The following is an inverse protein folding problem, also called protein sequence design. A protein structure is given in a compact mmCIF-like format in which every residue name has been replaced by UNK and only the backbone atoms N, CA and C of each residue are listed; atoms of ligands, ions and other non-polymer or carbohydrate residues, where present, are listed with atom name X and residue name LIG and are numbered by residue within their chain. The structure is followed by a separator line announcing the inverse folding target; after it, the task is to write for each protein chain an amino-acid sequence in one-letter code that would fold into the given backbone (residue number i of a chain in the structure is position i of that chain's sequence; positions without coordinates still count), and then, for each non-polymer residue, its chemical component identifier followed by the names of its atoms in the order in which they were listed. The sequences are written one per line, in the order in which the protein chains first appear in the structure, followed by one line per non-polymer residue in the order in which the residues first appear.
data_IF_441924264420
#
_entry.id   IF_441924264420
#
_cell.length_a   1.000
_cell.length_b   1.000
_cell.length_c   1.000
_cell.angle_alpha   90.00
_cell.angle_beta   90.00
_cell.angle_gamma   90.00
#
_symmetry.space_group_name_H-M   'P 1'
#
loop_
_entity.id
_entity.type
_entity.pdbx_description
1 polymer ?
#
# COMPACT_ATOMS: atom_id res chain seq x y z
N UNK A 1 -25.13 19.81 -13.84
CA UNK A 1 -24.18 19.56 -12.61
C UNK A 1 -23.86 20.95 -12.25
N UNK A 2 -23.60 21.19 -11.30
CA UNK A 2 -23.16 21.96 -10.77
C UNK A 2 -21.52 21.87 -10.40
N UNK A 3 -20.43 22.43 -11.09
CA UNK A 3 -18.99 21.68 -10.85
C UNK A 3 -18.67 22.89 -9.52
N UNK A 4 -18.44 21.98 -8.24
CA UNK A 4 -17.44 22.82 -7.30
C UNK A 4 -16.19 23.08 -7.43
N UNK A 5 -15.77 24.05 -8.58
CA UNK A 5 -14.36 24.29 -8.76
C UNK A 5 -13.29 24.39 -7.67
N UNK A 6 -13.87 24.93 -6.74
CA UNK A 6 -13.20 25.58 -5.31
C UNK A 6 -12.90 24.69 -4.47
N UNK A 7 -14.10 23.44 -4.24
CA UNK A 7 -14.27 22.62 -3.45
C UNK A 7 -12.49 21.57 -3.29
N UNK A 8 -11.72 21.69 -2.10
CA UNK A 8 -10.36 21.15 -2.33
C UNK A 8 -10.23 20.20 -0.76
N UNK A 9 -11.82 19.98 -0.29
CA UNK A 9 -11.60 18.79 1.16
C UNK A 9 -13.18 18.85 1.13
N UNK A 10 -13.41 17.48 1.17
CA UNK A 10 -14.67 16.94 1.10
C UNK A 10 -14.81 15.60 1.97
N UNK A 11 -15.41 16.04 2.54
CA UNK A 11 -15.69 15.04 4.32
C UNK A 11 -16.89 13.98 4.28
N UNK A 12 -17.11 13.27 4.52
CA UNK A 12 -18.12 12.56 4.32
C UNK A 12 -17.70 11.31 5.78
N UNK A 13 -18.04 11.68 6.49
CA UNK A 13 -17.88 10.45 7.71
C UNK A 13 -19.23 10.12 8.01
N UNK A 14 -19.23 8.84 8.81
CA UNK A 14 -20.12 8.19 9.01
C UNK A 14 -21.47 7.70 8.55
N UNK A 15 -21.28 8.31 7.13
CA UNK A 15 -22.34 8.13 5.76
C UNK A 15 -23.10 6.57 5.34
N UNK A 16 -23.36 6.31 6.80
CA UNK A 16 -24.12 5.10 6.62
C UNK A 16 -24.75 4.44 5.42
N UNK A 17 -25.24 5.39 4.95
CA UNK A 17 -26.39 4.79 3.71
C UNK A 17 -26.06 5.92 2.45
N UNK A 18 -24.46 5.72 2.32
CA UNK A 18 -23.82 5.81 0.96
C UNK A 18 -23.29 4.38 0.45
N UNK A 19 -23.97 4.25 -0.41
CA UNK A 19 -23.61 3.21 -1.45
C UNK A 19 -22.49 3.06 -2.51
N UNK A 20 -22.24 4.09 -2.80
CA UNK A 20 -21.72 4.97 -3.99
C UNK A 20 -21.12 6.54 -4.39
N UNK A 21 -19.68 6.29 -4.21
CA UNK A 21 -19.54 7.97 -4.78
C UNK A 21 -19.27 7.84 -6.80
N UNK A 22 -19.76 8.93 -6.99
CA UNK A 22 -19.74 8.85 -8.66
C UNK A 22 -18.58 9.51 -9.24
N UNK A 23 -18.76 10.64 -8.61
CA UNK A 23 -18.30 11.62 -9.30
C UNK A 23 -17.76 12.84 -8.02
N UNK A 24 -16.12 12.86 -8.08
CA UNK A 24 -15.99 14.09 -7.35
C UNK A 24 -15.21 15.89 -8.08
N UNK A 25 -15.00 16.65 -7.81
CA UNK A 25 -14.95 17.79 -8.27
C UNK A 25 -13.17 17.72 -8.74
N UNK A 26 -13.02 18.46 -9.71
CA UNK A 26 -12.07 18.07 -10.03
C UNK A 26 -10.66 18.46 -9.53
N UNK A 27 -10.84 19.69 -8.51
CA UNK A 27 -9.88 20.48 -7.92
C UNK A 27 -10.18 19.61 -6.46
N UNK A 28 -10.41 18.73 -6.04
CA UNK A 28 -10.51 17.81 -4.87
C UNK A 28 -8.63 18.02 -4.55
N UNK A 29 -8.39 18.30 -3.30
CA UNK A 29 -7.05 17.75 -2.78
C UNK A 29 -6.94 16.79 -2.09
N UNK A 30 -7.85 16.26 -0.71
CA UNK A 30 -8.48 15.70 0.44
C UNK A 30 -9.83 15.14 0.40
N UNK A 31 -9.66 13.54 0.66
CA UNK A 31 -11.16 13.18 0.36
C UNK A 31 -11.13 12.11 1.83
N UNK A 32 -12.36 12.33 2.55
CA UNK A 32 -12.60 12.04 3.64
C UNK A 32 -13.62 11.07 3.88
N UNK A 33 -13.53 9.63 3.49
CA UNK A 33 -15.08 8.96 3.29
C UNK A 33 -14.83 8.16 4.82
N UNK A 34 -15.03 8.48 6.13
CA UNK A 34 -14.64 7.50 6.96
C UNK A 34 -15.82 7.01 7.83
N UNK A 35 -15.62 5.42 7.98
CA UNK A 35 -16.79 4.55 8.44
C UNK A 35 -18.13 4.57 7.82
N UNK A 36 -18.08 4.55 6.79
CA UNK A 36 -19.28 4.61 5.62
C UNK A 36 -18.98 3.36 5.07
N UNK A 37 -20.00 2.57 6.06
CA UNK A 37 -19.95 0.51 6.42
C UNK A 37 -20.73 0.41 4.91
N UNK A 38 -21.93 1.54 4.27
CA UNK A 38 -22.24 0.60 2.86
C UNK A 38 -21.80 0.99 1.89
N UNK A 39 -20.39 1.71 1.75
CA UNK A 39 -20.27 2.06 0.14
C UNK A 39 -19.51 0.94 -0.36
N UNK A 40 -20.01 0.65 -1.54
CA UNK A 40 -19.56 -0.31 -2.11
C UNK A 40 -19.08 0.24 -3.52
N UNK A 41 -19.56 0.54 -3.79
CA UNK A 41 -18.65 1.64 -5.41
C UNK A 41 -17.54 3.00 -5.19
N UNK A 42 -16.54 3.26 -5.72
CA UNK A 42 -16.14 4.20 -6.13
C UNK A 42 -15.31 4.10 -6.93
N UNK A 43 -15.41 3.96 -8.65
CA UNK A 43 -14.52 4.20 -9.78
C UNK A 43 -13.60 4.84 -9.78
N UNK A 44 -13.95 5.83 -9.63
CA UNK A 44 -12.47 7.34 -9.36
C UNK A 44 -11.43 7.00 -8.82
N UNK A 45 -11.33 6.24 -7.50
CA UNK A 45 -10.30 5.72 -6.80
C UNK A 45 -9.72 4.40 -7.27
N UNK A 46 -10.20 4.07 -8.12
CA UNK A 46 -8.99 2.93 -8.86
C UNK A 46 -8.41 3.45 -9.97
N UNK A 47 -9.26 3.83 -10.38
CA UNK A 47 -8.48 5.03 -11.93
C UNK A 47 -7.05 5.63 -11.34
N UNK A 48 -7.54 6.47 -10.53
CA UNK A 48 -6.00 7.48 -9.58
C UNK A 48 -4.95 6.30 -9.52
N UNK A 49 -5.40 5.15 -9.04
CA UNK A 49 -3.92 4.12 -8.46
C UNK A 49 -3.65 3.30 -9.38
N UNK A 50 -4.11 3.63 -11.08
CA UNK A 50 -3.67 2.17 -11.94
C UNK A 50 -2.63 2.93 -12.65
N UNK A 51 -2.33 4.64 -12.96
CA UNK A 51 -1.39 4.44 -13.52
C UNK A 51 -1.39 4.33 -15.04
N UNK A 52 -2.53 3.96 -15.64
CA UNK A 52 -2.32 3.66 -17.15
C UNK A 52 -3.66 4.61 -17.60
N UNK A 53 -4.49 5.06 -17.19
CA UNK A 53 -5.49 6.11 -17.48
C UNK A 53 -5.58 7.15 -17.06
N UNK A 54 -5.34 8.58 -17.75
CA UNK A 54 -6.06 9.65 -17.17
C UNK A 54 -7.26 9.81 -16.17
N UNK A 55 -6.90 10.40 -14.91
CA UNK A 55 -7.39 10.74 -13.98
C UNK A 55 -7.53 12.21 -13.82
N UNK A 56 -9.21 12.64 -13.52
CA UNK A 56 -9.01 13.86 -13.59
C UNK A 56 -9.55 14.64 -12.24
N UNK A 57 -8.52 13.64 -11.40
CA UNK A 57 -8.59 13.96 -9.65
C UNK A 57 -7.31 14.47 -10.06
N UNK A 58 -6.62 15.40 -10.49
CA UNK A 58 -4.90 15.55 -10.48
C UNK A 58 -4.55 16.00 -9.23
N UNK A 59 -5.53 17.05 -8.48
CA UNK A 59 -4.95 17.42 -7.45
C UNK A 59 -5.31 16.70 -5.97
N UNK A 60 -5.80 15.70 -6.38
CA UNK A 60 -5.96 14.88 -5.46
C UNK A 60 -4.85 14.07 -4.65
N UNK A 61 -4.48 14.56 -3.59
CA UNK A 61 -3.09 13.68 -2.64
C UNK A 61 -3.51 13.51 -1.48
N UNK A 62 -4.66 12.93 -0.79
CA UNK A 62 -5.26 12.31 0.12
C UNK A 62 -6.28 11.49 0.36
N UNK A 63 -7.19 10.63 0.41
CA UNK A 63 -7.84 9.64 0.49
C UNK A 63 -8.10 9.25 1.76
N UNK A 64 -9.53 8.80 2.66
CA UNK A 64 -9.24 8.45 4.03
C UNK A 64 -10.48 7.59 3.86
N UNK A 65 -10.28 5.94 3.52
CA UNK A 65 -11.46 5.01 3.50
C UNK A 65 -11.60 4.04 4.44
N UNK A 66 -11.07 4.76 5.17
CA UNK A 66 -11.30 4.07 7.03
C UNK A 66 -12.43 3.44 7.50
N UNK A 67 -12.86 2.31 7.54
CA UNK A 67 -14.46 1.94 7.85
C UNK A 67 -14.95 1.20 6.82
N UNK A 68 -14.58 1.31 5.67
CA UNK A 68 -15.63 1.29 4.48
C UNK A 68 -15.13 -0.35 3.55
N UNK A 69 -15.53 -1.23 4.79
CA UNK A 69 -15.31 -2.25 4.66
C UNK A 69 -15.95 -3.60 3.48
N UNK A 70 -16.97 -2.39 3.08
CA UNK A 70 -17.53 -3.08 1.92
C UNK A 70 -17.19 -2.53 0.60
N UNK A 71 -16.47 -1.96 0.06
CA UNK A 71 -15.66 -1.05 -0.91
C UNK A 71 -15.32 -1.87 -1.42
N UNK A 72 -15.16 -2.27 -2.50
CA UNK A 72 -14.61 -3.39 -4.12
C UNK A 72 -13.61 -2.14 -4.76
N UNK A 73 -12.71 -1.71 -4.76
CA UNK A 73 -11.84 -0.92 -5.46
C UNK A 73 -10.24 -1.50 -5.58
N UNK A 74 -10.15 -1.64 -6.63
CA UNK A 74 -8.54 -2.39 -7.52
C UNK A 74 -7.67 -1.22 -7.14
N UNK A 75 -6.96 -1.35 -5.79
CA UNK A 75 -6.44 0.10 -5.03
C UNK A 75 -5.00 -0.53 -5.01
N UNK A 76 -3.72 -0.33 -5.88
CA UNK A 76 -2.42 -0.69 -5.60
C UNK A 76 -2.36 -1.94 -6.32
N UNK A 77 -3.19 -2.41 -7.17
CA UNK A 77 -3.47 -3.81 -7.59
C UNK A 77 -2.14 -4.28 -8.93
N UNK A 78 -1.36 -2.61 -9.56
CA UNK A 78 -0.52 -2.40 -10.35
C UNK A 78 0.93 -2.00 -9.79
N UNK A 79 1.88 -2.02 -10.82
CA UNK A 79 3.13 -0.89 -10.92
C UNK A 79 2.85 0.14 -11.63
N UNK A 80 3.24 1.40 -10.57
CA UNK A 80 3.00 2.57 -11.45
C UNK A 80 3.93 2.59 -12.58
N UNK A 81 3.28 3.33 -14.20
CA UNK A 81 4.37 3.12 -15.13
C UNK A 81 5.26 4.26 -15.11
N UNK A 82 6.52 4.33 -15.33
CA UNK A 82 7.72 5.36 -15.42
C UNK A 82 7.09 6.45 -16.44
N UNK A 83 6.46 5.70 -17.65
CA UNK A 83 5.98 7.10 -18.59
C UNK A 83 4.82 8.27 -18.10
N UNK A 84 4.17 7.00 -17.17
CA UNK A 84 2.94 7.97 -16.47
C UNK A 84 3.16 8.88 -15.22
N UNK A 85 4.17 8.24 -14.56
CA UNK A 85 4.79 8.95 -13.46
C UNK A 85 5.82 10.81 -14.17
N UNK A 86 6.30 10.25 -15.08
CA UNK A 86 6.64 11.66 -15.80
C UNK A 86 5.75 12.41 -16.49
N UNK A 87 4.32 11.89 -16.96
CA UNK A 87 3.60 13.02 -17.41
C UNK A 87 2.72 13.81 -17.08
N UNK A 88 2.33 12.96 -16.20
CA UNK A 88 1.11 13.13 -15.25
C UNK A 88 1.45 13.92 -13.77
N UNK A 89 2.25 13.80 -13.17
CA UNK A 89 2.29 14.06 -11.98
C UNK A 89 2.99 15.15 -11.22
N UNK A 90 2.18 16.66 -11.19
CA UNK A 90 2.15 17.15 -10.29
C UNK A 90 3.04 17.32 -8.93
N UNK A 91 3.94 18.13 -8.38
CA UNK A 91 5.04 18.30 -7.16
C UNK A 91 4.73 17.83 -6.06
N UNK A 92 3.51 16.37 -5.95
CA UNK A 92 2.99 16.31 -4.73
C UNK A 92 3.13 14.91 -4.51
N UNK A 93 3.37 14.40 -3.19
CA UNK A 93 3.11 12.75 -2.78
C UNK A 93 1.14 12.67 -2.92
N UNK A 94 1.00 11.20 -3.25
CA UNK A 94 -0.59 10.76 -3.24
C UNK A 94 -0.60 9.53 -1.72
N UNK A 95 -1.73 9.87 -1.41
CA UNK A 95 -1.37 8.94 -0.54
C UNK A 95 -3.70 8.64 -0.25
N UNK A 96 -2.84 7.09 0.34
CA UNK A 96 -4.40 6.64 0.34
C UNK A 96 -4.85 5.75 1.64
N UNK A 97 -5.60 5.69 2.66
CA UNK A 97 -6.16 4.26 3.71
C UNK A 97 -7.10 3.92 3.46
N UNK A 98 -6.78 2.37 3.40
CA UNK A 98 -8.69 1.77 2.88
C UNK A 98 -8.19 0.30 4.20
N UNK A 99 -9.61 -0.41 4.18
CA UNK A 99 -9.52 -1.67 4.80
C UNK A 99 -8.76 -2.81 3.96
N UNK A 100 -8.19 -3.86 4.44
CA UNK A 100 -7.50 -4.78 3.84
C UNK A 100 -6.08 -4.86 4.99
N UNK A 101 -5.54 -6.47 4.17
CA UNK A 101 -4.28 -6.95 5.52
C UNK A 101 -3.56 -7.21 4.56
N UNK A 102 -2.98 -7.08 3.14
CA UNK A 102 -1.93 -7.31 2.41
C UNK A 102 -1.43 -5.81 1.64
N UNK A 103 -0.17 -6.30 1.72
CA UNK A 103 0.74 -5.51 0.67
C UNK A 103 0.30 -6.00 -0.76
N UNK A 104 0.03 -5.10 -1.90
CA UNK A 104 0.35 -5.49 -2.95
C UNK A 104 1.66 -6.41 -3.28
N UNK A 105 1.51 -7.47 -4.18
CA UNK A 105 2.53 -8.35 -4.41
C UNK A 105 3.94 -7.67 -5.38
N UNK A 106 3.35 -6.88 -5.90
CA UNK A 106 4.62 -6.13 -6.72
C UNK A 106 5.82 -5.19 -6.06
N UNK A 107 5.47 -5.13 -4.85
CA UNK A 107 6.39 -4.50 -4.12
C UNK A 107 8.09 -5.18 -3.40
N UNK A 108 8.83 -4.88 -4.24
CA UNK A 108 10.15 -5.61 -4.18
C UNK A 108 10.80 -5.40 -2.87
N UNK A 109 10.73 -5.07 -1.68
CA UNK A 109 11.12 -5.18 -0.59
C UNK A 109 9.75 -4.90 0.26
N UNK A 110 9.95 -6.18 0.89
CA UNK A 110 9.00 -6.36 1.93
C UNK A 110 9.16 -6.80 3.23
N UNK A 111 8.61 -6.64 4.39
CA UNK A 111 8.53 -7.08 5.52
C UNK A 111 7.66 -7.59 6.78
N UNK A 112 7.34 -8.67 6.73
CA UNK A 112 6.86 -9.13 8.25
C UNK A 112 6.87 -8.18 9.39
N UNK A 113 5.78 -8.20 10.05
CA UNK A 113 6.47 -7.90 11.39
C UNK A 113 5.62 -8.73 12.59
N UNK A 114 6.85 -9.46 13.06
CA UNK A 114 6.32 -10.14 14.20
C UNK A 114 6.11 -10.10 15.48
N UNK A 115 6.38 -8.89 15.68
CA UNK A 115 6.32 -8.38 17.49
C UNK A 115 5.77 -6.66 16.86
N UNK A 116 4.62 -6.26 17.49
CA UNK A 116 3.66 -4.99 17.34
C UNK A 116 4.74 -3.82 17.38
N UNK A 117 5.80 -3.57 17.43
CA UNK A 117 6.77 -1.96 16.81
C UNK A 117 5.68 -1.46 16.74
N UNK A 118 6.22 -0.14 17.31
CA UNK A 118 5.21 1.03 16.40
C UNK A 118 6.48 1.86 15.58
N UNK A 119 7.46 0.94 15.51
CA UNK A 119 8.38 1.90 14.46
C UNK A 119 9.08 0.28 14.36
N UNK A 120 9.46 0.49 12.52
CA UNK A 120 10.10 -0.54 11.18
C UNK A 120 11.25 0.59 10.63
N UNK A 121 11.92 0.08 10.71
CA UNK A 121 13.34 0.31 9.77
C UNK A 121 13.88 -0.73 8.40
N UNK A 122 14.18 -0.33 7.27
CA UNK A 122 14.50 -1.17 6.17
C UNK A 122 15.60 -0.22 5.18
N UNK A 123 16.59 -0.80 5.42
CA UNK A 123 18.13 -0.67 4.62
C UNK A 123 18.29 -1.14 3.69
N UNK A 124 18.04 -0.31 2.61
CA UNK A 124 17.92 -0.85 0.51
C UNK A 124 19.70 -0.48 0.24
N UNK A 125 20.35 -1.44 0.10
CA UNK A 125 21.94 -1.10 -0.36
C UNK A 125 22.38 -1.44 -1.86
N UNK A 126 23.14 -0.89 -2.13
CA UNK A 126 23.41 -0.98 -3.58
C UNK A 126 24.18 -0.09 -4.56
N UNK A 127 24.64 -0.31 -5.84
CA UNK A 127 24.41 0.88 -6.87
C UNK A 127 22.92 1.34 -6.74
N UNK A 128 22.45 2.37 -5.85
CA UNK A 128 21.06 2.84 -5.94
C UNK A 128 21.36 4.22 -7.14
N UNK A 129 21.52 3.88 -8.65
CA UNK A 129 20.98 5.29 -9.27
C UNK A 129 20.17 6.03 -8.92
N UNK A 130 20.82 6.87 -8.02
CA UNK A 130 19.54 7.85 -7.32
C UNK A 130 19.30 8.61 -8.57
N UNK A 131 19.81 9.05 -9.39
CA UNK A 131 19.10 9.88 -10.52
C UNK A 131 18.50 9.57 -11.61
N UNK A 132 18.54 7.87 -11.34
CA UNK A 132 17.15 7.74 -12.32
C UNK A 132 16.16 7.21 -11.77
N UNK A 133 15.99 7.46 -10.30
CA UNK A 133 14.28 7.11 -9.03
C UNK A 133 13.90 8.59 -9.56
N UNK A 134 12.81 7.84 -9.99
CA UNK A 134 11.22 9.03 -10.59
C UNK A 134 10.11 8.83 -9.50
N UNK A 135 10.77 7.52 -8.79
CA UNK A 135 9.31 7.50 -7.55
C UNK A 135 9.91 6.65 -6.30
N UNK A 136 8.95 6.84 -5.26
CA UNK A 136 9.00 5.76 -4.53
C UNK A 136 7.63 5.56 -3.90
N UNK A 137 7.17 3.92 -3.76
CA UNK A 137 6.09 3.54 -3.18
C UNK A 137 6.42 2.81 -1.96
N UNK A 138 4.83 3.35 -1.02
CA UNK A 138 5.59 3.07 0.38
C UNK A 138 4.07 2.43 0.47
N UNK A 139 4.11 1.05 0.98
CA UNK A 139 2.92 0.38 1.97
C UNK A 139 3.23 -0.05 3.32
N UNK A 140 2.19 0.16 4.04
CA UNK A 140 2.01 -0.49 5.22
C UNK A 140 0.50 -1.16 5.79
N UNK A 141 0.73 -2.17 6.43
CA UNK A 141 -0.35 -3.23 6.75
C UNK A 141 -0.35 -2.55 8.31
N UNK A 142 -1.48 -1.95 8.80
CA UNK A 142 -2.03 -1.56 10.45
C UNK A 142 -2.96 -2.52 11.06
N UNK A 143 -2.53 -2.68 11.81
CA UNK A 143 -3.74 -3.18 12.89
C UNK A 143 -4.04 -2.08 13.78
N UNK A 144 -5.43 -2.21 14.34
CA UNK A 144 -5.87 -1.49 15.58
C UNK A 144 -6.05 -2.55 16.60
N UNK A 145 -5.62 -1.68 17.92
CA UNK A 145 -5.84 -2.65 19.22
C UNK A 145 -7.59 -2.91 19.19
N UNK A 146 -8.24 -4.23 19.29
CA UNK A 146 -9.31 -4.57 19.27
C UNK A 146 -10.34 -4.14 20.54
N UNK A 147 -9.87 -3.38 21.54
CA UNK A 147 -10.29 -2.58 22.66
C UNK A 147 -10.89 -1.53 22.61
N UNK A 148 -10.40 -0.82 21.15
CA UNK A 148 -10.76 0.31 20.78
C UNK A 148 -11.38 0.67 19.39
N UNK A 149 -13.13 0.03 19.68
CA UNK A 149 -13.70 0.24 18.39
C UNK A 149 -13.60 1.38 17.28
N UNK A 150 -13.70 2.48 17.81
CA UNK A 150 -12.77 3.54 16.99
C UNK A 150 -12.09 3.96 16.66
N UNK A 151 -10.70 2.98 17.16
CA UNK A 151 -9.40 3.18 17.23
C UNK A 151 -8.97 5.04 17.87
N UNK A 152 -7.61 5.06 17.93
CA UNK A 152 -7.24 6.42 17.50
C UNK A 152 -6.93 7.24 16.35
N UNK A 153 -7.14 8.30 16.64
CA UNK A 153 -6.51 9.38 15.43
C UNK A 153 -5.02 9.27 15.71
N UNK A 154 -4.24 9.11 14.55
CA UNK A 154 -3.34 8.66 14.26
C UNK A 154 -2.32 9.19 13.06
N UNK A 155 -1.38 8.78 13.52
CA UNK A 155 -0.33 9.53 12.28
C UNK A 155 0.10 8.62 12.16
N UNK A 156 0.87 8.19 10.43
CA UNK A 156 2.10 7.53 9.90
C UNK A 156 2.86 8.38 9.37
N UNK A 157 4.39 8.47 9.64
CA UNK A 157 5.31 8.83 9.59
C UNK A 157 5.62 8.22 8.61
N UNK A 158 6.54 8.68 7.49
CA UNK A 158 7.89 7.69 6.39
C UNK A 158 8.94 8.68 6.30
N UNK A 159 10.41 8.39 6.72
CA UNK A 159 11.12 9.06 6.98
C UNK A 159 12.39 8.31 6.04
N UNK A 160 13.41 8.90 5.09
CA UNK A 160 14.64 8.49 4.63
C UNK A 160 15.80 9.12 4.92
N UNK A 161 16.78 8.02 5.65
CA UNK A 161 17.87 8.51 5.52
C UNK A 161 17.58 9.50 6.99
N UNK A 162 16.73 9.61 8.42
CA UNK A 162 15.95 10.50 9.35
C UNK A 162 15.63 11.99 8.28
N UNK A 163 15.34 11.76 7.44
CA UNK A 163 14.58 12.87 6.60
C UNK A 163 13.03 12.64 6.67
N UNK A 164 12.22 13.30 6.99
CA UNK A 164 10.81 13.32 6.90
C UNK A 164 10.48 13.15 5.36
N UNK A 165 9.67 12.59 5.08
CA UNK A 165 9.71 12.27 3.55
C UNK A 165 7.92 12.33 3.45
N UNK A 166 7.01 11.61 4.20
CA UNK A 166 5.73 11.75 4.59
C UNK A 166 4.97 11.61 5.67
N UNK A 167 3.88 12.39 5.76
CA UNK A 167 3.20 12.48 6.95
C UNK A 167 1.53 12.27 6.61
N UNK A 168 0.74 11.41 7.45
CA UNK A 168 -0.73 11.23 6.88
C UNK A 168 -1.17 11.23 8.25
N UNK A 169 -2.63 11.70 8.32
CA UNK A 169 -3.31 11.19 9.50
C UNK A 169 -4.32 10.83 9.15
N UNK A 170 -5.10 9.85 10.07
CA UNK A 170 -5.95 9.25 9.32
C UNK A 170 -6.58 8.64 10.95
N UNK A 171 -7.63 7.53 10.89
CA UNK A 171 -8.52 7.27 11.99
C UNK A 171 -8.16 5.28 11.06
N UNK A 172 -8.10 4.58 12.42
CA UNK A 172 -7.77 3.44 12.20
C UNK A 172 -9.18 2.73 12.80
N UNK A 173 -10.19 2.33 12.23
CA UNK A 173 -11.74 1.58 12.76
C UNK A 173 -10.95 -0.03 13.44
N UNK A 174 -11.75 -0.24 14.51
CA UNK A 174 -11.17 -1.73 15.21
C UNK A 174 -12.11 -2.49 14.38
N UNK A 175 -11.51 -3.75 14.54
CA UNK A 175 -11.88 -4.55 14.10
C UNK A 175 -11.73 -5.10 12.72
N UNK A 176 -10.84 -4.15 11.73
CA UNK A 176 -10.02 -4.85 10.52
C UNK A 176 -8.57 -4.01 10.61
N UNK A 177 -7.86 -4.44 9.99
CA UNK A 177 -6.29 -4.53 9.22
C UNK A 177 -6.93 -3.37 8.26
N UNK A 178 -5.67 -2.21 8.07
CA UNK A 178 -5.79 -1.29 6.97
C UNK A 178 -4.75 -1.05 6.50
N UNK A 179 -4.88 -0.81 5.14
CA UNK A 179 -3.81 -0.87 4.08
C UNK A 179 -3.53 0.67 3.84
N UNK A 180 -2.42 1.18 4.54
CA UNK A 180 -1.80 2.65 3.97
C UNK A 180 -0.49 2.32 2.60
N UNK A 181 -1.36 3.10 1.20
CA UNK A 181 -0.32 3.03 0.60
C UNK A 181 -0.04 4.55 0.43
N UNK A 182 1.09 4.84 -0.10
CA UNK A 182 1.70 6.02 -0.84
C UNK A 182 2.40 6.16 -1.89
N UNK A 183 2.57 7.24 -2.58
CA UNK A 183 3.18 7.46 -3.64
C UNK A 183 3.53 8.84 -3.52
N UNK A 184 5.63 8.60 -3.74
CA UNK A 184 5.94 9.53 -3.45
C UNK A 184 6.94 10.06 -4.67
N UNK A 185 6.77 11.11 -5.42
CA UNK A 185 7.27 11.74 -7.08
C UNK A 185 8.39 12.47 -6.73
N UNK A 186 9.03 12.63 -7.92
CA UNK A 186 10.54 13.19 -8.45
C UNK A 186 10.35 14.23 -6.94
N UNK A 187 10.01 15.54 -7.24
CA UNK A 187 10.10 16.68 -6.77
C UNK A 187 10.17 16.65 -5.37
N UNK A 188 9.28 15.72 -4.47
CA UNK A 188 8.82 15.20 -3.22
C UNK A 188 10.26 14.76 -2.98
N UNK A 189 11.35 13.76 -3.62
CA UNK A 189 12.26 12.69 -2.78
C UNK A 189 13.41 13.45 -3.28
N UNK A 190 13.39 14.68 -4.71
CA UNK A 190 14.60 15.19 -5.64
C UNK A 190 15.64 16.15 -4.56
N UNK A 191 15.05 16.57 -3.25
CA UNK A 191 15.52 16.72 -2.25
C UNK A 191 16.19 16.24 -1.24
N UNK A 192 15.49 15.41 -0.89
CA UNK A 192 16.11 14.49 0.19
C UNK A 192 17.52 13.11 -0.47
N UNK A 193 16.92 13.20 -1.77
CA UNK A 193 18.00 12.10 -2.56
C UNK A 193 19.20 13.23 -2.87
N UNK A 194 19.22 14.37 -2.66
CA UNK A 194 20.30 15.35 -3.00
C UNK A 194 21.74 15.41 -2.44
N UNK A 195 21.46 14.99 -0.96
CA UNK A 195 22.49 15.00 -0.25
C UNK A 195 22.90 13.20 0.37
N UNK A 196 23.79 12.58 -0.68
CA UNK A 196 23.44 10.83 -0.24
C UNK A 196 24.31 11.33 1.13
N UNK A 197 23.51 10.17 2.40
CA UNK A 197 24.17 9.80 3.43
C UNK A 197 25.06 8.20 2.81
N UNK A 198 25.38 8.51 2.32
CA UNK A 198 26.41 6.80 1.94
C UNK A 198 25.56 6.42 0.56
N UNK A 199 25.73 5.24 0.48
CA UNK A 199 25.13 4.38 -0.86
C UNK A 199 24.05 3.28 -0.46
N UNK A 200 22.93 3.68 0.77
CA UNK A 200 22.24 3.20 1.30
C UNK A 200 20.90 3.82 1.49
N UNK A 201 19.88 3.52 1.09
CA UNK A 201 18.48 4.29 1.88
C UNK A 201 17.81 3.65 2.72
N UNK A 202 18.02 4.54 4.00
CA UNK A 202 17.33 3.68 5.15
C UNK A 202 15.63 4.22 5.43
N UNK A 203 14.73 3.68 5.26
CA UNK A 203 13.50 3.85 5.05
C UNK A 203 12.88 4.08 6.60
N UNK A 204 12.43 4.70 7.43
CA UNK A 204 11.63 4.31 8.77
C UNK A 204 10.42 4.89 8.80
N UNK A 205 9.68 3.95 9.36
CA UNK A 205 8.13 3.72 8.99
C UNK A 205 7.60 4.09 10.78
N UNK A 206 7.25 4.54 11.04
CA UNK A 206 6.94 4.81 12.47
C UNK A 206 5.21 5.87 12.79
N UNK A 207 4.15 4.97 13.97
CA UNK A 207 3.34 5.92 13.93
C UNK A 207 3.47 6.85 15.35
N UNK A 208 2.87 8.02 15.92
CA UNK A 208 2.78 8.61 16.72
C UNK A 208 2.03 8.15 17.87
N UNK A 209 1.02 6.95 17.90
CA UNK A 209 0.15 6.30 18.38
C UNK A 209 0.41 5.21 18.50
N UNK A 210 0.71 4.47 20.00
CA UNK A 210 1.08 3.18 20.34
C UNK A 210 -0.38 2.41 20.81
N UNK A 211 -1.51 2.49 19.77
CA UNK A 211 -2.34 2.17 19.53
C UNK A 211 -2.21 1.23 17.72
N UNK A 212 -1.25 1.87 17.43
CA UNK A 212 -1.18 1.35 15.94
C UNK A 212 -0.29 0.33 16.11
N UNK A 213 -0.30 -0.96 15.72
CA UNK A 213 0.56 -1.63 15.28
C UNK A 213 0.34 -2.02 13.74
N UNK A 214 2.23 -1.97 13.34
CA UNK A 214 2.30 -2.43 12.27
C UNK A 214 2.44 -4.27 12.13
N UNK A 215 1.84 -4.53 11.27
CA UNK A 215 1.64 -6.28 11.03
C UNK A 215 2.50 -6.11 9.45
N UNK A 216 3.00 -5.45 8.74
CA UNK A 216 3.79 -5.49 7.72
C UNK A 216 3.93 -3.89 6.67
N UNK A 217 5.14 -3.92 6.25
CA UNK A 217 5.82 -2.66 5.41
C UNK A 217 6.28 -3.26 4.29
N UNK A 218 6.28 -2.23 3.66
CA UNK A 218 7.04 -2.39 1.89
C UNK A 218 7.02 -1.23 0.92
N UNK A 219 8.34 -0.94 0.73
CA UNK A 219 9.05 -0.22 -0.15
C UNK A 219 9.53 -0.47 -1.38
N UNK A 220 9.14 0.53 -2.50
CA UNK A 220 9.23 -0.16 -3.98
C UNK A 220 9.48 1.48 -4.47
N UNK A 221 10.75 1.04 -5.52
CA UNK A 221 11.50 2.11 -5.90
C UNK A 221 11.32 2.38 -7.72
N UNK A 222 10.93 3.29 -8.04
CA UNK A 222 10.60 3.39 -9.16
C UNK A 222 11.57 4.16 -10.37
N UNK A 223 12.66 3.30 -11.02
CA UNK A 223 13.33 4.19 -11.94
C UNK A 223 12.72 4.78 -13.52
N UNK A 224 13.60 5.60 -13.86
CA UNK A 224 13.13 6.02 -15.25
C UNK A 224 13.41 5.03 -16.18
N UNK A 225 14.16 3.97 -16.22
CA UNK A 225 14.75 2.66 -16.77
C UNK A 225 14.19 1.45 -16.32
N UNK A 226 13.85 0.69 -16.25
CA UNK A 226 13.39 -0.52 -15.42
C UNK A 226 14.86 -1.64 -16.14
N UNK A 227 15.76 -1.24 -16.23
CA UNK A 227 16.87 -2.71 -16.74
C UNK A 227 16.36 -3.47 -15.05
N UNK A 228 16.49 -4.53 -15.61
CA UNK A 228 16.54 -5.72 -14.55
C UNK A 228 17.72 -6.08 -14.03
N UNK A 229 18.20 -5.27 -12.65
CA UNK A 229 19.22 -5.77 -12.16
C UNK A 229 18.81 -5.50 -10.32
N UNK A 230 18.86 -7.21 -9.74
CA UNK A 230 18.64 -7.66 -9.03
C UNK A 230 19.71 -6.95 -7.89
N UNK A 231 18.53 -5.69 -6.96
CA UNK A 231 19.30 -4.80 -5.79
C UNK A 231 19.02 -6.31 -4.62
N UNK A 232 20.17 -6.20 -4.27
CA UNK A 232 20.99 -7.51 -3.51
C UNK A 232 20.66 -6.65 -1.97
N UNK A 233 19.63 -7.66 -1.38
CA UNK A 233 19.07 -7.07 0.34
C UNK A 233 20.45 -6.98 1.41
N UNK A 234 20.75 -6.40 1.99
CA UNK A 234 21.82 -7.17 3.12
C UNK A 234 21.22 -7.20 4.00
N UNK A 235 21.09 -8.13 4.75
CA UNK A 235 20.36 -8.06 5.81
C UNK A 235 21.77 -7.86 7.32
N UNK A 236 21.43 -7.04 7.96
CA UNK A 236 22.22 -6.93 9.12
C UNK A 236 22.01 -8.13 10.36
N UNK A 237 22.40 -9.05 9.86
CA UNK A 237 22.32 -10.00 11.16
C UNK A 237 23.96 -9.48 12.31
N UNK A 238 23.64 -9.75 13.65
CA UNK A 238 24.62 -9.48 14.71
C UNK A 238 25.60 -10.80 14.52
N UNK A 239 26.80 -10.83 14.63
CA UNK A 239 27.56 -12.29 14.37
C UNK A 239 27.41 -13.65 14.92
N UNK A 240 26.83 -14.94 14.92
CA UNK A 240 27.35 -15.83 15.92
C UNK A 240 27.74 -17.19 14.45
N UNK A 241 29.11 -17.20 14.32
CA UNK A 241 29.89 -17.87 13.91
C UNK A 241 28.85 -19.37 13.59
N UNK A 242 29.08 -19.25 12.11
CA UNK A 242 29.46 -20.93 11.63
C UNK A 242 28.83 -21.42 10.52
N UNK A 243 29.47 -21.47 9.19
CA UNK A 243 29.65 -21.67 8.19
C UNK A 243 28.68 -22.73 7.35
N UNK A 244 28.20 -22.90 6.16
CA UNK A 244 28.72 -23.78 5.14
C UNK A 244 28.31 -23.44 3.77
N UNK A 245 29.11 -23.56 2.91
CA UNK A 245 28.68 -22.92 1.48
C UNK A 245 27.83 -23.66 0.81
N UNK A 246 26.66 -23.00 0.37
CA UNK A 246 26.06 -23.35 -0.94
C UNK A 246 26.12 -22.57 -2.41
N UNK A 247 26.71 -23.66 -2.61
CA UNK A 247 27.32 -23.73 -4.57
C UNK A 247 25.65 -23.61 -5.15
N UNK A 248 25.66 -22.51 -6.35
CA UNK A 248 24.59 -22.76 -7.58
C UNK A 248 24.75 -23.41 -8.45
N UNK A 249 23.38 -24.40 -9.10
CA UNK A 249 23.45 -25.02 -10.29
C UNK A 249 22.63 -24.68 -11.01
N UNK A 250 22.86 -24.49 -12.11
CA UNK A 250 22.20 -24.18 -13.19
C UNK A 250 22.10 -25.30 -13.72
N UNK A 251 21.23 -25.58 -15.06
CA UNK A 251 20.77 -26.34 -16.29
C UNK A 251 20.03 -27.68 -15.99
N UNK A 252 19.33 -27.72 -16.70
CA UNK A 252 18.79 -27.55 -18.41
C UNK A 252 17.02 -28.62 -18.66
N UNK A 253 16.94 -27.94 -19.61
CA UNK A 253 15.33 -28.61 -20.09
C UNK A 253 15.48 -29.71 -20.36
N UNK A 254 14.71 -30.73 -20.68
CA UNK A 254 14.14 -31.28 -21.98
C UNK A 254 12.37 -31.73 -21.43
N UNK A 255 11.87 -32.03 -22.79
CA UNK A 255 10.25 -32.36 -22.75
C UNK A 255 10.15 -33.42 -22.45
N UNK A 256 8.65 -33.50 -22.29
CA UNK A 256 7.58 -35.01 -22.42
C UNK A 256 6.57 -35.05 -22.53
N UNK A 257 5.73 -34.16 -23.66
CA UNK A 257 4.30 -34.35 -23.66
C UNK A 257 2.97 -35.08 -23.09
N UNK A 258 2.33 -34.95 -22.06
CA UNK A 258 1.22 -36.10 -22.21
C UNK A 258 -0.13 -34.93 -22.47
N UNK A 259 -0.37 -34.97 -23.07
CA UNK A 259 -1.79 -34.19 -23.19
C UNK A 259 -3.46 -35.23 -22.39
N UNK A 260 -4.01 -35.32 -21.61
CA UNK A 260 -5.25 -35.17 -21.42
C UNK A 260 -6.63 -34.66 -20.56
N UNK A 261 -7.42 -34.62 -20.81
CA UNK A 261 -8.71 -33.20 -20.32
C UNK A 261 -9.26 -33.71 -18.98
N UNK A 262 -9.65 -32.51 -18.54
CA UNK A 262 -11.06 -32.67 -17.51
C UNK A 262 -11.42 -31.73 -16.21
N UNK A 263 -12.13 -31.27 -17.02
CA UNK A 263 -13.13 -30.12 -16.56
C UNK A 263 -13.67 -30.24 -14.83
N UNK A 264 -13.51 -29.52 -14.04
CA UNK A 264 -14.05 -29.49 -12.96
C UNK A 264 -15.50 -30.03 -12.40
N UNK A 265 -15.77 -31.06 -11.76
CA UNK A 265 -16.90 -31.45 -11.23
C UNK A 265 -17.16 -30.74 -9.87
N UNK A 266 -18.55 -29.45 -9.84
CA UNK A 266 -19.59 -29.39 -8.88
C UNK A 266 -19.93 -30.69 -8.04
N UNK A 267 -19.95 -30.76 -6.76
CA UNK A 267 -20.75 -30.86 -5.64
C UNK A 267 -21.38 -30.54 -4.86
N UNK A 268 -22.59 -29.81 -5.03
CA UNK A 268 -22.80 -28.71 -3.47
C UNK A 268 -23.70 -30.08 -2.62
N UNK A 269 -24.09 -29.62 -1.42
CA UNK A 269 -24.93 -30.06 -0.68
C UNK A 269 -25.34 -31.35 -0.25
N UNK A 270 -25.08 -31.78 0.76
CA UNK A 270 -26.24 -31.74 2.32
C UNK A 270 -26.04 -30.99 3.76
N UNK A 271 -27.34 -31.05 4.03
CA UNK A 271 -27.40 -30.70 5.37
C UNK A 271 -28.31 -32.17 5.58
N UNK A 272 -27.94 -32.26 7.06
CA UNK A 272 -28.68 -32.70 8.04
C UNK A 272 -29.09 -32.49 9.43
N UNK A 273 -30.10 -32.01 9.67
CA UNK A 273 -30.50 -31.43 11.44
C UNK A 273 -31.14 -33.26 11.81
N UNK A 274 -30.91 -32.43 13.08
CA UNK A 274 -31.10 -34.05 14.06
C UNK A 274 -31.33 -33.58 15.45
N UNK A 275 -32.65 -33.19 15.98
CA UNK A 275 -32.97 -32.85 17.53
C UNK A 275 -33.52 -33.92 18.13
N UNK A 276 -33.40 -33.43 19.71
CA UNK A 276 -33.40 -33.20 20.91
C UNK A 276 -33.88 -35.06 21.40
N UNK A 277 -33.58 -35.28 22.30
CA UNK A 277 -34.69 -35.30 23.48
C UNK A 277 -33.82 -35.60 25.03
N UNK A 278 -34.49 -35.42 25.52
CA UNK A 278 -34.36 -35.21 27.10
C UNK A 278 -34.39 -36.57 28.13
N UNK A 279 -33.82 -36.67 28.94
CA UNK A 279 -33.99 -37.18 30.53
C UNK A 279 -33.48 -37.04 31.29
#
# INVERSE_FOLDING_TARGET
MKIYVELRILRLCHCEKLQEILHLPPNIQELYVRGCFSLERFPEVSTKFQFYTSCGLRELRWIDLSGCHKLVANIGSQVPNPSFVEEHIQDHSCGIIFPGNKIPDWFSHTKEISNGDDSWELDISGPLYLEEIIGIVFCAVLGSDPDYPLGPFSGICVSINGNMLVEARFYLYGGSDHVYLNYSFPECIRQLLRYPTGDNLRFRFYCDSYKVMFKSCGVHIIYKHEDNENLTVGECSVDSSNGIQLSKRRRDNEDSNLEFNGYPQHKRCSQDLGNSNAT
#
